data_IF_421287176860
#
_entry.id   IF_421287176860
#
_cell.length_a   1.000
_cell.length_b   1.000
_cell.length_c   1.000
_cell.angle_alpha   90.00
_cell.angle_beta   90.00
_cell.angle_gamma   90.00
#
_symmetry.space_group_name_H-M   'P 1'
#
loop_
_entity.id
_entity.type
_entity.pdbx_description
1 polymer ?
#
# COMPACT_ATOMS: atom_id res chain seq x y z
N UNK A 1 25.45 -20.16 -53.49
CA UNK A 1 26.77 -19.59 -53.55
C UNK A 1 26.93 -19.11 -51.99
N UNK A 2 28.60 -19.74 -51.30
CA UNK A 2 29.47 -19.86 -50.44
C UNK A 2 29.49 -18.16 -49.61
N UNK A 3 30.29 -18.15 -48.58
CA UNK A 3 30.86 -19.31 -47.71
C UNK A 3 30.95 -19.04 -46.32
N UNK A 4 30.77 -19.50 -45.03
CA UNK A 4 32.03 -19.96 -44.06
C UNK A 4 32.87 -18.58 -43.82
N UNK A 5 33.05 -18.66 -42.51
CA UNK A 5 34.14 -18.69 -41.41
C UNK A 5 33.88 -18.09 -40.24
N UNK A 6 34.24 -19.06 -38.77
CA UNK A 6 34.67 -19.44 -38.25
C UNK A 6 36.20 -19.30 -38.19
N UNK A 7 36.40 -19.44 -36.54
CA UNK A 7 37.27 -19.44 -36.09
C UNK A 7 37.41 -19.08 -34.56
N UNK A 8 37.17 -19.77 -33.53
CA UNK A 8 38.01 -21.26 -32.44
C UNK A 8 39.44 -20.13 -32.27
N UNK A 9 39.45 -20.39 -31.03
CA UNK A 9 40.62 -20.30 -29.82
C UNK A 9 40.62 -19.87 -29.06
N UNK A 10 41.31 -20.41 -27.81
CA UNK A 10 41.59 -20.91 -26.96
C UNK A 10 41.88 -21.26 -25.16
N UNK A 11 41.86 -21.45 -25.08
CA UNK A 11 41.95 -22.20 -23.45
C UNK A 11 42.64 -21.72 -22.94
N UNK A 12 44.16 -21.40 -21.91
CA UNK A 12 44.39 -22.00 -21.05
C UNK A 12 44.53 -21.31 -19.70
N UNK A 13 44.59 -21.43 -18.66
CA UNK A 13 45.84 -22.57 -17.66
C UNK A 13 45.98 -22.31 -16.48
N UNK A 14 45.23 -22.48 -15.27
CA UNK A 14 45.90 -22.98 -13.85
C UNK A 14 47.02 -21.71 -13.40
N UNK A 15 46.58 -21.83 -12.47
CA UNK A 15 47.77 -21.19 -11.01
C UNK A 15 47.21 -20.98 -9.86
N UNK A 16 47.32 -22.42 -9.13
CA UNK A 16 47.05 -22.53 -7.76
C UNK A 16 48.47 -22.04 -7.36
N UNK A 17 48.21 -21.46 -6.30
CA UNK A 17 49.08 -20.75 -4.99
C UNK A 17 48.44 -21.09 -3.57
N UNK A 18 48.25 -22.12 -3.08
CA UNK A 18 48.47 -22.08 -1.35
C UNK A 18 49.17 -21.37 -0.91
N UNK A 19 49.09 -20.86 -0.28
CA UNK A 19 50.49 -20.58 1.03
C UNK A 19 49.98 -20.14 2.63
N UNK A 20 49.72 -21.15 3.34
CA UNK A 20 49.46 -21.26 4.74
C UNK A 20 50.42 -20.21 5.62
N UNK A 21 49.61 -19.19 6.54
CA UNK A 21 50.31 -18.66 7.63
C UNK A 21 49.53 -17.47 8.30
N UNK A 22 49.14 -18.21 9.36
CA UNK A 22 49.40 -17.35 10.59
C UNK A 22 48.36 -15.92 10.74
N UNK A 23 47.21 -16.67 11.97
CA UNK A 23 46.99 -15.80 13.08
C UNK A 23 47.18 -14.16 13.57
N UNK A 24 46.30 -13.51 13.35
CA UNK A 24 46.39 -12.09 13.73
C UNK A 24 44.86 -11.48 13.89
N UNK A 25 44.47 -11.77 16.06
CA UNK A 25 43.26 -11.49 16.49
C UNK A 25 43.08 -10.05 15.66
N UNK A 26 42.18 -9.56 14.73
CA UNK A 26 41.75 -8.28 14.45
C UNK A 26 40.44 -8.32 14.11
N UNK A 27 39.72 -7.25 14.64
CA UNK A 27 38.53 -6.71 14.93
C UNK A 27 37.50 -6.96 13.84
N UNK A 28 36.29 -7.95 14.03
CA UNK A 28 35.82 -7.83 12.98
C UNK A 28 34.77 -7.10 13.06
N UNK A 29 34.60 -5.72 11.87
CA UNK A 29 33.92 -4.81 12.33
C UNK A 29 33.74 -3.94 10.98
N UNK A 30 33.15 -4.58 9.99
CA UNK A 30 31.99 -3.68 9.05
C UNK A 30 31.66 -5.26 8.24
N UNK A 31 30.45 -5.46 8.77
CA UNK A 31 29.47 -6.10 8.05
C UNK A 31 28.66 -5.04 7.92
N UNK A 32 27.96 -5.37 6.42
CA UNK A 32 27.08 -4.49 6.04
C UNK A 32 26.08 -3.73 6.94
N UNK A 33 26.09 -2.56 7.22
CA UNK A 33 24.71 -1.98 7.81
C UNK A 33 24.38 -1.44 6.54
N UNK A 34 23.23 -3.28 6.37
CA UNK A 34 21.98 -2.98 5.42
C UNK A 34 21.22 -1.37 6.30
N UNK A 35 20.41 -0.72 5.11
CA UNK A 35 20.29 0.27 6.14
C UNK A 35 18.60 -0.16 6.20
N UNK A 36 18.40 -0.52 7.57
CA UNK A 36 17.62 -1.24 7.71
C UNK A 36 16.87 -0.57 8.68
N UNK A 37 15.71 0.04 9.24
CA UNK A 37 15.11 0.26 10.47
C UNK A 37 15.84 -0.57 11.58
N UNK A 38 16.09 0.27 12.48
CA UNK A 38 16.56 -0.66 13.74
C UNK A 38 15.30 -0.55 14.59
N UNK A 39 14.55 -1.82 14.91
CA UNK A 39 13.65 -1.99 15.32
C UNK A 39 13.55 -2.22 16.58
N UNK A 40 14.79 -2.17 17.45
CA UNK A 40 15.31 -1.73 19.01
C UNK A 40 15.70 0.21 19.25
N UNK A 41 15.53 0.76 18.36
CA UNK A 41 15.72 2.02 18.34
C UNK A 41 14.52 2.74 18.73
N UNK A 42 14.32 3.41 20.64
CA UNK A 42 13.75 4.28 20.27
C UNK A 42 13.08 5.72 19.68
N UNK A 43 11.84 5.83 19.94
CA UNK A 43 11.38 7.01 18.98
C UNK A 43 12.61 8.29 19.21
N UNK A 44 12.58 9.03 20.07
CA UNK A 44 14.18 9.81 19.81
C UNK A 44 14.45 9.91 19.76
N UNK A 45 15.65 8.67 19.56
CA UNK A 45 16.34 8.21 18.72
C UNK A 45 15.97 8.12 16.85
N UNK A 46 15.13 7.46 16.56
CA UNK A 46 14.44 7.60 15.26
C UNK A 46 14.17 9.07 14.69
N UNK A 47 13.96 10.01 15.77
CA UNK A 47 13.31 11.21 15.11
C UNK A 47 14.55 11.85 15.16
N UNK A 48 15.77 12.04 15.89
CA UNK A 48 16.67 12.85 15.73
C UNK A 48 17.30 12.31 14.56
N UNK A 49 17.44 10.97 13.95
CA UNK A 49 17.88 10.02 12.86
C UNK A 49 17.68 11.11 11.82
N UNK A 50 15.91 11.36 11.72
CA UNK A 50 15.32 11.78 10.74
C UNK A 50 15.81 13.51 10.29
N UNK A 51 16.08 14.09 11.50
CA UNK A 51 16.19 15.59 11.02
C UNK A 51 16.51 15.90 10.15
N UNK A 52 16.60 16.84 9.30
CA UNK A 52 17.21 17.39 7.80
C UNK A 52 17.12 16.52 6.63
N UNK A 53 16.08 15.44 6.97
CA UNK A 53 15.58 14.89 5.85
C UNK A 53 14.92 15.34 5.11
N UNK A 54 14.08 14.76 3.86
CA UNK A 54 13.36 15.30 2.87
C UNK A 54 12.62 13.00 2.93
N UNK A 55 11.67 13.68 3.29
CA UNK A 55 10.15 12.37 3.00
C UNK A 55 9.51 12.97 1.78
N UNK A 56 9.48 12.26 0.93
CA UNK A 56 8.36 11.35 -0.19
C UNK A 56 7.07 11.21 0.06
N UNK A 57 5.95 11.82 -0.18
CA UNK A 57 4.65 10.85 -0.08
C UNK A 57 3.80 10.86 -1.15
N UNK A 58 3.76 9.70 -1.65
CA UNK A 58 3.01 9.83 -2.93
C UNK A 58 1.49 9.04 -2.17
N UNK A 59 0.29 9.66 -3.63
CA UNK A 59 -0.67 9.10 -3.18
C UNK A 59 -1.74 10.37 -4.26
N UNK A 60 -2.54 9.36 -4.36
CA UNK A 60 -3.58 10.02 -5.37
C UNK A 60 -3.96 11.70 -4.85
N UNK A 61 -4.03 12.70 -5.80
CA UNK A 61 -3.76 14.18 -5.58
C UNK A 61 -5.13 14.68 -6.19
N UNK A 62 -6.41 14.21 -6.55
CA UNK A 62 -7.71 14.53 -6.66
C UNK A 62 -8.79 15.17 -5.46
N UNK A 63 -8.20 15.45 -4.21
CA UNK A 63 -8.96 16.04 -3.14
C UNK A 63 -8.10 17.35 -2.71
N UNK A 64 -8.29 18.20 -3.22
CA UNK A 64 -7.73 19.79 -2.90
C UNK A 64 -7.56 20.02 -1.26
N UNK A 65 -8.70 19.88 -0.91
CA UNK A 65 -8.43 19.92 0.78
C UNK A 65 -7.87 19.21 1.62
N UNK A 66 -7.55 18.11 0.99
CA UNK A 66 -6.30 17.40 1.58
C UNK A 66 -5.42 17.66 1.31
N UNK A 67 -4.88 17.84 0.53
CA UNK A 67 -3.72 18.65 -0.47
C UNK A 67 -3.68 19.32 0.19
N UNK A 68 -4.03 20.30 0.46
CA UNK A 68 -3.89 21.90 1.48
C UNK A 68 -3.27 21.23 2.34
N UNK A 69 -4.38 20.69 3.15
CA UNK A 69 -4.07 20.04 4.64
C UNK A 69 -2.99 19.41 4.92
N UNK A 70 -2.29 18.38 3.90
CA UNK A 70 -0.77 17.97 3.75
C UNK A 70 0.52 18.84 3.74
N UNK A 71 0.22 20.13 2.54
CA UNK A 71 1.01 20.94 1.96
C UNK A 71 1.54 21.87 3.16
N UNK A 72 0.49 22.09 3.97
CA UNK A 72 0.34 23.20 4.94
C UNK A 72 0.57 22.59 6.30
N UNK A 73 -0.57 22.41 6.76
CA UNK A 73 -0.50 21.39 8.56
C UNK A 73 0.75 20.34 8.44
N UNK A 74 0.52 19.51 7.90
CA UNK A 74 1.45 18.50 8.25
C UNK A 74 3.17 18.74 7.70
N UNK A 75 3.28 19.24 6.16
CA UNK A 75 4.58 19.80 6.28
C UNK A 75 5.11 20.93 7.24
N UNK A 76 3.88 21.56 7.77
CA UNK A 76 4.83 22.78 8.79
C UNK A 76 5.26 21.82 9.96
N UNK A 77 4.10 21.26 10.34
CA UNK A 77 4.39 20.78 11.72
C UNK A 77 5.70 19.50 11.71
N UNK A 78 6.15 18.65 10.69
CA UNK A 78 7.19 18.00 10.49
C UNK A 78 8.36 19.08 10.28
N UNK A 79 8.26 20.05 9.58
CA UNK A 79 9.45 20.75 9.81
C UNK A 79 9.81 21.50 10.95
N UNK A 80 8.79 22.01 11.47
CA UNK A 80 9.52 23.04 12.77
C UNK A 80 9.26 21.52 13.96
N UNK A 81 8.92 20.88 14.22
CA UNK A 81 9.13 19.94 15.43
C UNK A 81 10.27 18.97 14.76
N UNK A 82 10.06 18.42 13.66
CA UNK A 82 11.81 17.22 13.35
C UNK A 82 12.54 17.53 12.46
N UNK A 83 12.24 18.96 12.17
CA UNK A 83 13.31 19.30 11.22
C UNK A 83 13.03 18.17 9.08
N UNK A 84 12.05 17.55 9.44
CA UNK A 84 11.78 16.95 8.41
C UNK A 84 11.24 18.08 7.32
N UNK A 85 11.46 17.74 5.86
CA UNK A 85 10.96 18.48 4.67
C UNK A 85 9.78 17.20 4.11
N UNK A 86 8.39 17.63 4.05
CA UNK A 86 7.70 16.75 3.23
C UNK A 86 7.59 16.93 1.74
N UNK A 87 7.49 16.13 0.98
CA UNK A 87 7.29 16.38 -0.47
C UNK A 87 6.57 15.46 -1.27
N UNK A 88 5.14 15.90 -1.00
CA UNK A 88 3.87 15.15 -2.21
C UNK A 88 3.82 15.48 -2.77
N UNK A 89 3.86 13.97 -3.52
CA UNK A 89 4.05 13.33 -5.41
C UNK A 89 2.32 12.82 -5.55
N UNK A 90 1.67 14.09 -6.34
CA UNK A 90 0.34 13.59 -6.59
C UNK A 90 0.66 12.21 -7.83
N UNK A 91 0.23 10.88 -7.66
CA UNK A 91 0.32 9.80 -8.58
C UNK A 91 -0.63 9.28 -8.64
N UNK A 92 -1.42 8.42 -9.45
CA UNK A 92 -2.19 7.28 -9.19
C UNK A 92 -1.44 5.78 -8.91
N UNK A 93 -2.59 4.92 -7.90
CA UNK A 93 -1.57 3.96 -7.31
C UNK A 93 -1.18 2.96 -8.36
N UNK A 94 -1.62 2.82 -9.58
CA UNK A 94 -0.85 2.15 -10.05
C UNK A 94 0.32 2.59 -10.96
N UNK A 95 0.53 3.74 -10.86
CA UNK A 95 1.98 4.45 -11.31
C UNK A 95 2.30 3.72 -10.23
N UNK A 96 2.12 4.34 -8.91
CA UNK A 96 2.94 3.98 -7.77
C UNK A 96 3.42 2.40 -7.82
N UNK A 97 2.57 1.80 -8.22
CA UNK A 97 3.01 0.14 -8.02
C UNK A 97 3.64 -0.22 -8.82
N UNK A 98 3.65 0.39 -9.88
CA UNK A 98 4.44 0.09 -11.11
C UNK A 98 5.81 0.84 -11.07
N UNK A 99 5.91 1.57 -10.38
CA UNK A 99 6.97 2.49 -9.81
C UNK A 99 8.19 1.75 -8.65
N UNK A 100 7.71 1.41 -7.99
CA UNK A 100 7.83 0.25 -6.56
C UNK A 100 8.18 -0.96 -7.47
N UNK A 101 7.43 -1.64 -8.40
CA UNK A 101 8.17 -2.73 -8.84
C UNK A 101 9.24 -2.57 -9.80
N UNK A 102 9.31 -1.79 -10.79
CA UNK A 102 10.53 -0.81 -11.49
C UNK A 102 11.72 -1.27 -10.56
N UNK A 103 11.42 0.30 -9.54
CA UNK A 103 12.72 0.09 -8.58
C UNK A 103 13.33 -1.15 -7.78
N UNK A 104 12.26 -2.36 -7.43
CA UNK A 104 12.63 -3.24 -6.78
C UNK A 104 13.41 -4.57 -7.74
N UNK A 105 12.87 -4.65 -8.98
CA UNK A 105 13.34 -5.29 -10.34
C UNK A 105 14.75 -4.86 -10.62
N UNK A 106 14.95 -3.35 -10.60
CA UNK A 106 16.38 -3.10 -10.62
C UNK A 106 16.94 -2.92 -9.93
N UNK A 107 17.10 -3.75 -8.65
CA UNK A 107 17.73 -3.58 -7.31
C UNK A 107 18.59 -2.48 -7.06
N UNK A 108 17.31 -1.67 -6.63
CA UNK A 108 17.61 0.07 -6.25
C UNK A 108 17.86 -0.06 -4.78
N UNK A 109 18.84 -0.03 -4.02
CA UNK A 109 18.91 0.30 -2.78
C UNK A 109 18.17 1.13 -2.10
N UNK A 110 18.68 2.23 -2.59
CA UNK A 110 17.67 3.64 -2.43
C UNK A 110 16.63 4.39 -3.23
N UNK A 111 15.26 3.66 -3.13
CA UNK A 111 14.52 3.89 -3.87
C UNK A 111 13.39 5.69 -4.09
N UNK A 112 12.91 6.04 -4.09
CA UNK A 112 12.28 7.13 -4.61
C UNK A 112 10.61 7.43 -3.62
N UNK A 113 10.37 7.06 -3.62
CA UNK A 113 9.31 6.40 -3.06
C UNK A 113 9.51 6.16 -1.55
N UNK A 114 8.63 7.23 0.11
CA UNK A 114 9.34 6.89 1.33
C UNK A 114 8.44 6.37 1.70
N UNK A 115 7.37 7.14 1.52
CA UNK A 115 5.86 6.86 2.10
C UNK A 115 4.41 6.69 1.20
N UNK A 116 3.85 6.08 0.83
CA UNK A 116 2.43 6.10 0.52
C UNK A 116 1.12 5.97 0.82
N UNK A 117 0.16 6.43 0.54
CA UNK A 117 -1.03 6.26 0.85
C UNK A 117 -2.11 5.25 0.05
N UNK A 118 -2.12 4.04 0.50
CA UNK A 118 -2.85 2.64 -0.34
C UNK A 118 -3.37 2.52 0.74
N UNK A 119 -4.96 1.39 -0.11
CA UNK A 119 -5.57 0.70 0.70
C UNK A 119 -6.16 -0.38 0.00
N UNK A 120 -6.98 -1.58 0.44
CA UNK A 120 -7.55 -2.44 -0.56
C UNK A 120 -6.79 -3.43 -1.36
N UNK A 121 -7.24 -3.65 -2.38
CA UNK A 121 -6.27 -4.56 -3.27
C UNK A 121 -5.33 -4.29 -3.67
N UNK A 122 -4.91 -2.80 -3.44
CA UNK A 122 -3.65 -2.17 -4.02
C UNK A 122 -2.99 -2.40 -2.55
N UNK A 123 -3.20 -2.22 -1.28
CA UNK A 123 -2.00 -2.97 -0.31
C UNK A 123 -1.87 -4.61 -0.18
N UNK A 124 -3.12 -5.13 -0.53
CA UNK A 124 -3.13 -6.96 -0.65
C UNK A 124 -1.80 -7.17 -1.66
N UNK A 125 -2.32 -6.73 -2.47
CA UNK A 125 -1.04 -6.48 -4.17
C UNK A 125 0.67 -6.20 -3.71
N UNK A 126 0.54 -4.90 -3.09
CA UNK A 126 1.94 -4.58 -2.62
C UNK A 126 2.46 -5.69 -1.60
N UNK A 127 1.69 -5.82 -0.75
CA UNK A 127 2.62 -6.27 0.59
C UNK A 127 2.70 -8.12 -0.26
N UNK A 128 2.39 -8.34 -0.67
CA UNK A 128 2.22 -10.03 -1.85
C UNK A 128 3.43 -10.00 -2.53
N UNK A 129 3.68 -8.45 -3.08
CA UNK A 129 4.64 -8.58 -3.95
C UNK A 129 6.09 -8.17 -3.04
N UNK A 130 5.70 -7.95 -1.82
CA UNK A 130 7.13 -7.35 -1.45
C UNK A 130 7.77 -6.45 -1.70
N UNK A 131 6.68 -5.06 -1.78
CA UNK A 131 6.81 -3.71 -2.17
C UNK A 131 6.67 -2.91 -1.31
N UNK A 132 6.07 -3.46 -0.05
CA UNK A 132 6.37 -2.31 1.30
C UNK A 132 6.97 -2.79 2.88
N UNK A 133 7.92 -1.83 3.01
CA UNK A 133 8.49 -2.34 3.99
C UNK A 133 7.78 -2.51 5.43
N UNK A 134 8.20 -2.94 6.23
CA UNK A 134 7.74 -3.92 7.56
C UNK A 134 7.73 -4.88 7.69
N UNK A 135 7.31 -5.33 9.11
CA UNK A 135 6.29 -4.91 9.73
C UNK A 135 6.76 -3.18 10.82
N UNK A 136 6.40 -2.00 10.68
CA UNK A 136 6.96 -1.59 11.60
C UNK A 136 5.52 -0.17 12.35
N UNK A 137 4.19 -0.71 12.62
CA UNK A 137 3.63 -0.09 12.85
C UNK A 137 2.80 0.67 14.08
N UNK A 138 3.51 -1.20 14.92
CA UNK A 138 3.40 -1.52 16.08
C UNK A 138 4.51 -0.96 16.59
N UNK A 139 5.54 -0.86 16.53
CA UNK A 139 6.64 0.19 16.82
C UNK A 139 6.13 1.48 17.41
N UNK A 140 5.62 2.18 16.05
CA UNK A 140 5.19 3.40 17.01
C UNK A 140 4.32 4.05 18.04
N UNK A 141 5.34 4.90 18.76
CA UNK A 141 4.34 5.11 20.38
C UNK A 141 2.83 5.38 19.89
N UNK A 142 2.93 6.14 19.15
CA UNK A 142 1.78 6.88 18.72
C UNK A 142 0.98 5.75 18.69
N UNK A 143 0.81 4.91 17.54
CA UNK A 143 0.01 3.29 17.68
C UNK A 143 -0.29 2.75 18.33
N UNK A 144 0.16 2.13 19.40
CA UNK A 144 0.25 2.13 20.63
C UNK A 144 -0.94 2.93 21.49
N UNK A 145 -0.77 3.99 21.89
CA UNK A 145 -1.72 4.66 22.39
C UNK A 145 -3.13 5.32 21.88
N UNK A 146 -2.77 4.69 20.49
CA UNK A 146 -3.88 5.74 19.66
C UNK A 146 -4.91 4.65 18.90
N UNK A 147 -3.89 3.61 18.64
CA UNK A 147 -4.70 2.38 17.64
C UNK A 147 -5.30 1.51 18.94
N UNK A 148 -6.54 1.19 18.80
CA UNK A 148 -7.19 0.02 19.12
C UNK A 148 -6.82 -1.11 18.94
N UNK A 149 -6.05 -1.89 19.24
CA UNK A 149 -4.85 -2.72 18.10
C UNK A 149 -6.03 -4.52 18.56
N UNK A 150 -7.62 -4.49 19.08
CA UNK A 150 -8.68 -4.96 19.33
C UNK A 150 -9.63 -4.63 18.77
N UNK A 151 -9.88 -3.75 17.52
CA UNK A 151 -10.97 -2.97 16.47
C UNK A 151 -10.27 -3.95 15.30
N UNK A 152 -11.22 -4.54 14.68
CA UNK A 152 -11.12 -5.56 13.76
C UNK A 152 -10.69 -4.49 12.16
N UNK A 153 -11.09 -3.50 12.47
CA UNK A 153 -10.88 -2.25 11.15
C UNK A 153 -9.54 -1.96 11.41
N UNK A 154 -8.76 -2.16 12.23
CA UNK A 154 -7.25 -1.79 12.63
C UNK A 154 -6.29 -3.20 12.14
N UNK A 155 -7.08 -4.21 11.96
CA UNK A 155 -6.47 -5.47 11.92
C UNK A 155 -6.32 -5.79 10.25
N UNK A 156 -7.41 -5.31 9.77
CA UNK A 156 -7.41 -5.80 8.26
C UNK A 156 -7.77 -4.52 7.41
N UNK A 157 -7.46 -4.51 6.33
CA UNK A 157 -7.50 -4.01 5.23
C UNK A 157 -8.30 -4.21 4.61
N UNK A 158 -9.99 -4.09 4.04
CA UNK A 158 -10.68 -4.87 3.38
C UNK A 158 -10.41 -6.46 3.39
N UNK A 159 -10.83 -6.53 4.35
CA UNK A 159 -10.39 -8.33 4.62
C UNK A 159 -8.96 -8.92 4.59
N UNK A 160 -7.82 -8.11 4.24
CA UNK A 160 -6.47 -8.57 4.64
C UNK A 160 -5.86 -8.43 5.79
N UNK A 161 -5.11 -9.11 5.73
CA UNK A 161 -4.45 -8.60 7.50
C UNK A 161 -3.49 -7.70 7.09
N UNK A 162 -3.76 -6.46 7.90
CA UNK A 162 -2.67 -5.62 8.03
C UNK A 162 -1.16 -5.86 8.22
N UNK A 163 -0.97 -6.82 9.96
CA UNK A 163 0.13 -7.39 9.95
C UNK A 163 1.14 -5.91 10.15
N UNK A 164 1.15 -5.34 10.47
CA UNK A 164 1.72 -4.09 11.04
C UNK A 164 2.42 -3.27 9.94
N UNK A 165 1.87 -3.75 8.42
CA UNK A 165 2.77 -2.93 7.02
C UNK A 165 2.45 -1.67 6.63
N UNK A 166 1.37 -1.15 7.31
CA UNK A 166 0.69 -0.37 7.16
C UNK A 166 0.13 0.81 8.62
N UNK A 167 0.16 2.11 9.00
CA UNK A 167 -0.47 2.59 9.79
C UNK A 167 -1.88 3.49 9.97
N UNK A 168 -2.81 3.54 10.25
CA UNK A 168 -3.95 3.75 9.92
C UNK A 168 -3.88 5.30 9.66
N UNK A 169 -4.02 6.16 8.73
CA UNK A 169 -4.30 7.32 8.60
C UNK A 169 -6.08 7.43 8.90
N UNK A 170 -6.73 7.10 8.14
CA UNK A 170 -8.03 7.33 8.40
C UNK A 170 -9.10 6.33 7.95
N UNK A 171 -10.41 6.34 8.76
CA UNK A 171 -11.05 5.50 8.71
C UNK A 171 -12.81 6.15 7.36
N UNK A 172 -12.87 5.36 6.00
CA UNK A 172 -14.31 6.08 5.12
C UNK A 172 -15.21 5.01 5.07
N UNK A 173 -16.22 5.25 5.04
CA UNK A 173 -17.25 4.55 4.78
C UNK A 173 -17.88 4.35 2.95
N UNK A 174 -18.51 3.64 2.14
CA UNK A 174 -19.35 4.38 1.11
C UNK A 174 -20.42 4.26 1.78
N UNK A 175 -21.15 5.72 1.39
CA UNK A 175 -22.29 6.20 1.51
C UNK A 175 -23.03 6.57 0.07
N UNK A 176 -24.21 6.61 0.41
CA UNK A 176 -25.21 6.97 -0.62
C UNK A 176 -25.92 8.13 -0.32
N UNK A 177 -25.71 8.90 -1.05
CA UNK A 177 -25.94 10.80 -0.96
C UNK A 177 -27.63 10.89 -2.02
N UNK A 178 -28.13 11.68 -1.33
CA UNK A 178 -29.45 11.98 -1.72
C UNK A 178 -29.67 13.11 -2.08
N UNK A 179 -30.39 14.06 -2.70
CA UNK A 179 -30.97 15.28 -2.55
C UNK A 179 -32.27 15.51 -2.05
N UNK A 180 -32.64 15.78 -0.90
CA UNK A 180 -33.50 14.88 0.06
C UNK A 180 -34.83 15.98 -0.19
N UNK A 181 -33.93 17.37 -0.83
CA UNK A 181 -34.79 18.46 -1.39
C UNK A 181 -35.73 17.50 -2.88
N UNK A 182 -35.11 17.15 -3.63
CA UNK A 182 -35.72 16.79 -4.88
C UNK A 182 -36.52 15.45 -4.52
N UNK A 183 -35.74 14.10 -3.69
CA UNK A 183 -35.76 13.47 -3.42
C UNK A 183 -36.41 12.89 -1.90
N UNK A 184 -37.08 12.85 -1.19
CA UNK A 184 -37.28 12.19 -0.11
C UNK A 184 -37.16 10.79 0.18
N UNK A 185 -37.61 10.24 -0.53
CA UNK A 185 -37.42 8.80 -0.32
C UNK A 185 -35.92 8.25 -0.21
N UNK A 186 -35.62 7.87 0.99
CA UNK A 186 -33.96 7.22 0.99
C UNK A 186 -33.89 5.99 1.04
N UNK A 187 -33.29 4.94 0.20
CA UNK A 187 -33.56 3.54 0.44
C UNK A 187 -32.02 3.57 1.15
N UNK A 188 -32.74 2.30 2.26
CA UNK A 188 -32.33 2.17 3.47
C UNK A 188 -31.69 0.22 2.42
N UNK A 189 -31.32 -0.30 1.59
CA UNK A 189 -31.07 -1.54 1.46
C UNK A 189 -30.82 -1.73 -0.32
N UNK A 190 -30.53 -2.53 -0.65
CA UNK A 190 -30.06 -2.94 -1.92
C UNK A 190 -31.81 -3.00 -2.30
N UNK A 191 -32.58 -3.63 -2.16
CA UNK A 191 -33.80 -4.35 -2.22
C UNK A 191 -34.62 -2.76 -2.43
N UNK A 192 -34.31 -2.38 -2.07
CA UNK A 192 -35.29 -0.41 -2.27
C UNK A 192 -34.24 0.25 -2.64
N UNK A 193 -33.05 0.29 -2.85
CA UNK A 193 -32.51 0.92 -4.07
C UNK A 193 -32.75 0.52 -5.18
N UNK A 194 -33.01 -0.60 -5.50
CA UNK A 194 -33.49 -1.14 -7.09
C UNK A 194 -35.03 -0.86 -7.34
N UNK A 195 -35.77 -0.61 -6.23
CA UNK A 195 -37.22 -0.11 -6.39
C UNK A 195 -37.14 1.27 -6.46
N UNK A 196 -36.32 2.13 -5.87
CA UNK A 196 -36.10 3.23 -6.16
C UNK A 196 -35.34 3.79 -7.44
N UNK A 197 -35.14 2.70 -8.47
CA UNK A 197 -34.05 2.84 -9.43
C UNK A 197 -35.41 2.88 -10.60
N UNK A 198 -36.33 1.84 -10.56
CA UNK A 198 -37.36 1.33 -11.47
C UNK A 198 -38.44 2.74 -11.58
N UNK A 199 -38.52 2.94 -10.49
CA UNK A 199 -39.55 4.05 -9.99
C UNK A 199 -38.81 5.39 -10.45
N UNK A 200 -37.36 5.76 -10.39
CA UNK A 200 -36.98 6.99 -10.97
C UNK A 200 -35.82 6.64 -11.89
N UNK A 201 -36.13 6.05 -13.31
CA UNK A 201 -35.14 6.20 -14.00
C UNK A 201 -34.27 6.92 -14.28
N UNK A 202 -33.00 6.92 -14.32
CA UNK A 202 -31.76 7.92 -14.96
C UNK A 202 -31.13 8.66 -13.68
N UNK A 203 -31.94 8.26 -12.14
CA UNK A 203 -32.04 9.03 -11.39
C UNK A 203 -30.74 8.97 -10.24
N UNK A 204 -30.72 7.00 -10.58
CA UNK A 204 -29.27 6.28 -9.85
C UNK A 204 -27.97 6.44 -10.24
N UNK A 205 -26.94 6.54 -9.63
CA UNK A 205 -25.68 6.64 -10.88
C UNK A 205 -24.48 6.34 -9.24
N UNK A 206 -23.50 5.64 -10.07
CA UNK A 206 -22.09 5.50 -9.29
C UNK A 206 -21.14 5.45 -10.23
N UNK A 207 -19.90 5.24 -10.11
CA UNK A 207 -18.52 5.24 -10.64
C UNK A 207 -18.71 4.16 -11.43
N UNK A 208 -18.35 4.09 -12.63
CA UNK A 208 -18.21 2.62 -13.73
C UNK A 208 -16.95 1.71 -13.03
N UNK A 209 -16.69 0.60 -13.29
CA UNK A 209 -15.71 -0.62 -12.74
C UNK A 209 -14.61 0.09 -13.83
N UNK A 210 -13.22 -0.22 -13.89
CA UNK A 210 -13.00 -0.42 -12.29
C UNK A 210 -12.71 0.81 -11.25
N UNK A 211 -13.64 1.66 -11.54
CA UNK A 211 -13.56 2.86 -10.29
C UNK A 211 -13.23 2.29 -8.96
N UNK A 212 -12.55 2.52 -7.68
CA UNK A 212 -12.55 2.17 -6.24
C UNK A 212 -13.94 2.17 -6.19
N UNK A 213 -14.29 3.69 -6.03
CA UNK A 213 -15.63 3.58 -5.26
C UNK A 213 -16.70 3.06 -5.81
N UNK A 214 -16.86 2.85 -7.42
CA UNK A 214 -17.62 1.57 -7.96
C UNK A 214 -17.86 0.50 -7.85
N UNK A 215 -16.12 -0.10 -7.60
CA UNK A 215 -15.82 -1.57 -7.19
C UNK A 215 -16.60 -1.47 -5.40
N UNK A 216 -16.69 -0.86 -4.51
CA UNK A 216 -16.54 -0.98 -3.41
C UNK A 216 -18.48 -0.94 -3.38
N UNK A 217 -19.10 -0.22 -4.01
CA UNK A 217 -20.63 -0.44 -4.14
C UNK A 217 -21.28 -1.61 -4.49
N UNK A 218 -20.68 -1.94 -5.60
CA UNK A 218 -20.58 -3.73 -6.11
C UNK A 218 -20.52 -4.67 -5.22
N UNK A 219 -19.51 -4.88 -4.08
CA UNK A 219 -19.48 -5.66 -3.45
C UNK A 219 -20.03 -5.28 -2.12
N UNK A 220 -20.46 -4.28 -1.79
CA UNK A 220 -21.54 -3.53 -1.04
C UNK A 220 -22.94 -4.25 -1.49
N UNK A 221 -23.48 -4.01 -2.35
CA UNK A 221 -24.62 -4.34 -3.42
C UNK A 221 -24.84 -6.77 -3.17
N UNK A 222 -23.63 -6.94 -3.21
CA UNK A 222 -23.64 -8.13 -3.14
C UNK A 222 -23.64 -8.73 -2.10
N UNK A 223 -22.76 -7.62 -0.91
CA UNK A 223 -22.74 -8.56 0.35
C UNK A 223 -24.52 -8.34 1.24
N UNK A 224 -25.18 -7.00 0.76
CA UNK A 224 -26.70 -7.18 1.21
C UNK A 224 -27.33 -7.79 0.41
N UNK A 225 -27.13 -8.49 -0.28
CA UNK A 225 -27.98 -9.57 -1.08
C UNK A 225 -27.69 -11.24 -0.64
N UNK A 226 -26.76 -11.52 -0.91
CA UNK A 226 -25.83 -12.80 -0.33
C UNK A 226 -25.91 -13.20 1.07
N UNK A 227 -24.90 -11.72 1.92
CA UNK A 227 -24.84 -12.08 3.35
C UNK A 227 -23.01 -11.76 3.06
N UNK A 228 -22.20 -11.13 4.07
CA UNK A 228 -20.86 -11.41 3.63
C UNK A 228 -20.07 -12.38 4.46
N UNK A 229 -20.85 -13.03 5.42
CA UNK A 229 -20.30 -14.35 6.27
C UNK A 229 -19.74 -14.77 5.22
N UNK A 230 -20.42 -15.16 3.94
CA UNK A 230 -20.33 -16.41 3.13
C UNK A 230 -19.09 -16.48 2.58
N UNK A 231 -18.30 -15.04 2.23
CA UNK A 231 -17.10 -14.71 2.21
C UNK A 231 -15.76 -15.09 2.64
N UNK A 232 -16.09 -15.26 3.94
CA UNK A 232 -14.96 -14.87 5.39
C UNK A 232 -14.31 -16.25 5.26
N UNK A 233 -14.63 -17.00 4.69
CA UNK A 233 -13.55 -18.35 4.50
C UNK A 233 -13.46 -18.76 2.88
N UNK A 234 -13.89 -18.22 2.18
CA UNK A 234 -13.99 -18.33 0.96
C UNK A 234 -12.70 -17.86 -0.20
N UNK A 235 -12.06 -19.19 -0.41
CA UNK A 235 -10.67 -18.52 -1.49
C UNK A 235 -10.96 -17.48 -2.52
N UNK A 236 -10.21 -16.41 -2.29
CA UNK A 236 -10.45 -15.75 -3.41
C UNK A 236 -10.11 -16.17 -5.21
N UNK A 237 -10.37 -17.16 -5.46
CA UNK A 237 -10.56 -17.36 -6.80
C UNK A 237 -12.14 -17.10 -7.41
N UNK A 238 -11.75 -16.86 -8.71
CA UNK A 238 -12.86 -16.38 -9.82
C UNK A 238 -13.88 -17.27 -9.96
N UNK A 239 -13.83 -18.34 -9.85
CA UNK A 239 -14.64 -20.05 -10.37
C UNK A 239 -15.63 -20.03 -9.37
N UNK A 240 -14.95 -20.10 -7.67
CA UNK A 240 -15.72 -20.11 -6.51
C UNK A 240 -16.43 -19.00 -6.33
N UNK A 241 -16.09 -17.81 -6.21
CA UNK A 241 -16.74 -16.34 -6.16
C UNK A 241 -17.85 -16.52 -7.03
N UNK A 242 -17.56 -16.98 -8.71
CA UNK A 242 -18.68 -16.68 -9.43
C UNK A 242 -19.94 -18.00 -8.93
N UNK A 243 -19.31 -18.79 -8.62
CA UNK A 243 -20.45 -19.97 -8.21
C UNK A 243 -21.45 -19.20 -6.93
N UNK A 244 -20.48 -18.58 -5.59
CA UNK A 244 -21.31 -18.45 -4.53
C UNK A 244 -22.66 -17.22 -5.13
N UNK A 245 -21.84 -16.31 -6.13
CA UNK A 245 -22.82 -15.57 -6.41
C UNK A 245 -23.67 -15.59 -7.40
N UNK A 246 -24.31 -16.70 -8.21
CA UNK A 246 -24.99 -17.05 -9.27
C UNK A 246 -26.38 -17.06 -9.01
N UNK A 247 -27.28 -16.77 -9.41
CA UNK A 247 -28.68 -16.51 -9.27
C UNK A 247 -29.19 -18.21 -9.23
#
# INVERSE_FOLDING_TARGET
MKKRLMAIFTAAVMGVTLLAGCSGTGTSGDADKEAGFDASADFEQITEQARGTKVTFYGWGGDDKRNEWLDTVVASSLKENYDITLERVPMDIDQILSKLSGEKQAGTEEGSVDVIWINGENFYSAKENGLLFGPFAEQLPNYKSLVDAQDVENLYDFGYPVEGFEAPYGKAQLVLMNDSALNPETPKNTAELMEYAKKYPGKVTYPALPDFTGSAFVRNVIYDIVGHEMFADMEADKETVRAAIAP
#
